data_IF_927980094839
#
_entry.id   IF_927980094839
#
_cell.length_a   1.000
_cell.length_b   1.000
_cell.length_c   1.000
_cell.angle_alpha   90.00
_cell.angle_beta   90.00
_cell.angle_gamma   90.00
#
_symmetry.space_group_name_H-M   'P 1'
#
loop_
_entity.id
_entity.type
_entity.pdbx_description
1 polymer ?
#
# COMPACT_ATOMS: atom_id res chain seq x y z
N UNK A 1 2.95 -16.82 -10.14
CA UNK A 1 1.48 -17.35 -10.26
C UNK A 1 1.49 -18.32 -10.60
N UNK A 2 1.81 -18.96 -12.18
CA UNK A 2 1.71 -20.00 -12.78
C UNK A 2 2.44 -21.13 -11.33
N UNK A 3 3.48 -21.07 -11.41
CA UNK A 3 4.29 -22.08 -10.28
C UNK A 3 3.20 -22.13 -8.92
N UNK A 4 2.86 -21.29 -8.52
CA UNK A 4 1.98 -21.42 -7.57
C UNK A 4 0.71 -22.16 -7.86
N UNK A 5 0.04 -21.77 -8.92
CA UNK A 5 -1.03 -22.43 -9.61
C UNK A 5 -1.19 -23.94 -9.25
N UNK A 6 0.28 -23.97 -10.18
CA UNK A 6 0.89 -25.73 -10.52
C UNK A 6 0.91 -26.62 -8.95
N UNK A 7 1.58 -25.61 -7.68
CA UNK A 7 2.04 -26.35 -6.46
C UNK A 7 0.73 -26.54 -6.09
N UNK A 8 -0.46 -25.87 -5.96
CA UNK A 8 -1.53 -25.66 -5.01
C UNK A 8 -2.86 -26.61 -5.76
N UNK A 9 -2.27 -26.46 -7.03
CA UNK A 9 -3.70 -27.12 -7.90
C UNK A 9 -3.46 -28.51 -8.58
N UNK A 10 -1.90 -28.67 -9.05
CA UNK A 10 -1.83 -29.32 -10.05
C UNK A 10 -1.76 -28.77 -11.17
N UNK A 11 -2.72 -28.19 -11.78
CA UNK A 11 -2.64 -27.14 -13.00
C UNK A 11 -1.84 -26.76 -13.45
N UNK A 12 -1.22 -27.02 -14.55
CA UNK A 12 0.05 -26.05 -15.58
C UNK A 12 -1.31 -25.29 -16.32
N UNK A 13 -0.20 -24.03 -16.43
CA UNK A 13 -0.83 -22.93 -17.11
C UNK A 13 0.49 -22.20 -17.79
N UNK A 14 0.58 -22.00 -18.71
CA UNK A 14 1.65 -20.69 -19.18
C UNK A 14 1.15 -19.49 -18.80
N UNK A 15 2.54 -18.42 -18.33
CA UNK A 15 2.46 -17.40 -17.80
C UNK A 15 1.65 -16.39 -17.80
N UNK A 16 1.94 -16.19 -19.23
CA UNK A 16 1.18 -15.27 -19.97
C UNK A 16 -0.58 -15.54 -20.09
N UNK A 17 -1.05 -16.17 -20.10
CA UNK A 17 -2.40 -16.92 -19.93
C UNK A 17 -3.38 -16.54 -18.95
N UNK A 18 -2.40 -16.97 -17.67
CA UNK A 18 -2.94 -16.50 -16.22
C UNK A 18 -2.90 -15.22 -16.12
N UNK A 19 -2.12 -14.39 -16.41
CA UNK A 19 -2.07 -12.93 -16.16
C UNK A 19 -3.24 -12.49 -17.43
N UNK A 20 -3.52 -12.85 -18.35
CA UNK A 20 -5.25 -12.42 -19.10
C UNK A 20 -6.19 -12.80 -18.21
N UNK A 21 -6.42 -14.44 -18.10
CA UNK A 21 -7.40 -14.60 -17.02
C UNK A 21 -7.57 -13.85 -16.24
N UNK A 22 -6.78 -13.62 -14.52
CA UNK A 22 -7.05 -12.92 -13.79
C UNK A 22 -7.18 -11.34 -14.09
N UNK A 23 -6.92 -10.44 -15.44
CA UNK A 23 -7.49 -9.13 -15.93
C UNK A 23 -9.05 -9.66 -16.10
N UNK A 24 -9.53 -10.55 -17.00
CA UNK A 24 -10.84 -10.37 -17.18
C UNK A 24 -11.61 -11.09 -15.98
N UNK A 25 -11.37 -11.61 -14.79
CA UNK A 25 -11.58 -11.31 -13.43
C UNK A 25 -11.88 -10.64 -12.56
N UNK A 26 -11.47 -9.56 -13.72
CA UNK A 26 -11.17 -8.03 -12.40
C UNK A 26 -9.74 -7.97 -11.45
N UNK A 27 -9.42 -8.74 -11.72
CA UNK A 27 -7.72 -8.80 -10.46
C UNK A 27 -7.05 -7.94 -11.39
N UNK A 28 -6.75 -6.94 -10.19
CA UNK A 28 -5.76 -6.49 -10.35
C UNK A 28 -4.17 -7.00 -9.37
N UNK A 29 -3.08 -6.38 -10.52
CA UNK A 29 -1.88 -6.22 -9.85
C UNK A 29 -1.89 -5.88 -8.57
N UNK A 30 -1.31 -6.52 -7.26
CA UNK A 30 -1.48 -6.26 -6.38
C UNK A 30 0.17 -5.78 -6.01
N UNK A 31 0.27 -4.78 -6.10
CA UNK A 31 1.84 -4.10 -5.10
C UNK A 31 1.94 -3.80 -3.80
N UNK A 32 2.90 -4.74 -3.23
CA UNK A 32 3.23 -4.86 -1.95
C UNK A 32 3.21 -3.44 -1.42
N UNK A 33 2.89 -3.21 -0.17
CA UNK A 33 2.75 -1.97 0.84
C UNK A 33 4.60 -1.60 0.47
N UNK A 34 4.81 -0.50 0.15
CA UNK A 34 6.49 0.02 -0.17
C UNK A 34 6.52 0.90 1.82
N UNK A 35 6.99 0.29 2.14
CA UNK A 35 7.22 1.17 3.82
C UNK A 35 8.44 1.69 3.66
N UNK A 36 8.69 2.87 4.11
CA UNK A 36 9.96 3.59 3.98
C UNK A 36 10.84 3.01 4.85
N UNK A 37 12.55 2.74 4.72
CA UNK A 37 13.75 2.00 5.67
C UNK A 37 13.52 2.68 6.83
N UNK A 38 13.44 4.00 6.57
CA UNK A 38 13.10 4.70 8.40
C UNK A 38 12.00 4.88 9.19
N UNK A 39 11.35 3.99 8.67
CA UNK A 39 9.64 4.16 8.95
C UNK A 39 9.97 4.04 10.17
N UNK A 40 9.71 4.76 11.16
CA UNK A 40 9.38 4.67 13.36
C UNK A 40 7.87 4.57 12.98
N UNK A 41 6.62 3.79 13.83
CA UNK A 41 5.49 4.09 14.15
C UNK A 41 5.40 4.78 15.03
N UNK A 42 6.25 4.70 16.07
CA UNK A 42 5.97 5.23 17.15
C UNK A 42 6.29 7.15 16.85
N UNK A 43 7.27 7.24 16.29
CA UNK A 43 7.82 8.68 16.17
C UNK A 43 6.36 9.26 15.30
N UNK A 44 5.82 8.10 14.41
CA UNK A 44 4.90 8.67 13.76
C UNK A 44 3.43 9.12 14.57
N UNK A 45 3.25 8.06 15.28
CA UNK A 45 2.29 7.98 16.29
C UNK A 45 2.19 9.79 17.34
N UNK A 46 3.45 9.42 17.66
CA UNK A 46 4.34 10.50 18.52
C UNK A 46 3.66 12.48 18.11
N UNK A 47 4.29 12.18 16.87
CA UNK A 47 3.78 13.22 15.60
C UNK A 47 2.63 13.65 15.56
N UNK A 48 1.87 12.64 15.10
CA UNK A 48 0.44 12.74 15.00
C UNK A 48 -0.37 13.11 16.01
N UNK A 49 -0.12 12.59 17.12
CA UNK A 49 -0.99 12.98 18.48
C UNK A 49 -0.26 14.71 18.96
N UNK A 50 0.99 14.99 18.93
CA UNK A 50 1.78 15.72 19.83
C UNK A 50 1.81 17.32 18.31
N UNK A 51 2.38 17.30 17.45
CA UNK A 51 2.79 17.83 16.70
C UNK A 51 2.18 18.40 15.61
N UNK A 52 0.88 17.82 14.74
CA UNK A 52 -0.14 18.19 14.00
C UNK A 52 -1.10 18.86 14.38
N UNK A 53 -1.90 18.81 15.97
CA UNK A 53 -2.86 19.48 16.05
C UNK A 53 -2.27 20.92 16.56
N UNK A 54 -0.79 21.26 17.02
CA UNK A 54 0.20 22.82 16.85
C UNK A 54 -0.13 23.37 16.00
N UNK A 55 0.31 22.66 14.39
CA UNK A 55 0.61 22.91 13.20
C UNK A 55 -1.00 23.60 12.84
N UNK A 56 -1.75 22.59 13.35
CA UNK A 56 -3.25 22.89 12.20
C UNK A 56 -3.67 24.10 13.68
N UNK A 57 -3.53 24.53 14.44
CA UNK A 57 -3.86 26.07 15.63
C UNK A 57 -2.80 27.06 15.00
N UNK A 58 -1.53 26.42 14.48
CA UNK A 58 -0.63 27.40 14.11
C UNK A 58 -1.26 27.80 12.85
N UNK A 59 -1.67 27.07 11.80
CA UNK A 59 -2.60 27.84 10.33
C UNK A 59 -3.65 28.45 10.35
N UNK A 60 -4.74 28.54 11.83
CA UNK A 60 -5.86 29.37 11.65
C UNK A 60 -5.46 30.99 12.06
N UNK A 61 -4.23 30.74 12.49
CA UNK A 61 -3.87 31.97 13.40
C UNK A 61 -2.96 33.00 12.27
N UNK A 62 -2.37 32.14 11.06
CA UNK A 62 -1.80 33.26 10.09
C UNK A 62 -3.47 33.76 9.26
N UNK A 63 -4.26 33.42 9.34
CA UNK A 63 -5.58 34.38 8.44
C UNK A 63 -5.31 35.22 9.03
N UNK A 64 -4.91 36.20 8.67
CA UNK A 64 -4.25 37.98 9.41
C UNK A 64 -3.13 38.76 8.65
N UNK A 65 -3.54 39.02 7.53
CA UNK A 65 -2.63 39.97 6.88
C UNK A 65 -2.96 41.28 7.53
#
# INVERSE_FOLDING_TARGET
MAQLIKREFGVGYHPAHVSRILKRLGFSLQKPNRLADQRDEDAIEEWREKRWPELKKGCSRRVGR
#
